data_IF_536549387142
#
_entry.id   IF_536549387142
#
_cell.length_a   1.000
_cell.length_b   1.000
_cell.length_c   1.000
_cell.angle_alpha   90.00
_cell.angle_beta   90.00
_cell.angle_gamma   90.00
#
_symmetry.space_group_name_H-M   'P 1'
#
loop_
_entity.id
_entity.type
_entity.pdbx_description
1 polymer ?
#
# COMPACT_ATOMS: atom_id res chain seq x y z
N UNK A 1 -2.34 -8.96 10.88
CA UNK A 1 -0.70 -9.28 9.69
C UNK A 1 -1.10 -10.95 9.35
N UNK A 2 -1.23 -11.50 7.81
CA UNK A 2 -1.18 -12.83 7.91
C UNK A 2 0.17 -12.55 7.00
N UNK A 3 1.04 -13.97 7.40
CA UNK A 3 2.24 -14.22 6.45
C UNK A 3 2.07 -15.49 5.48
N UNK A 4 2.37 -15.07 4.03
CA UNK A 4 1.85 -16.00 2.56
C UNK A 4 2.95 -16.36 2.30
N UNK A 5 2.92 -17.69 2.40
CA UNK A 5 4.56 -18.10 1.69
C UNK A 5 4.33 -17.56 0.17
N UNK A 6 3.29 -17.88 -0.26
CA UNK A 6 3.50 -17.46 -1.79
C UNK A 6 4.32 -16.02 -2.64
N UNK A 7 3.72 -15.08 -0.87
CA UNK A 7 4.76 -13.73 -1.72
C UNK A 7 5.98 -13.89 -1.78
N UNK A 8 6.53 -12.88 -2.17
CA UNK A 8 8.44 -12.60 -2.53
C UNK A 8 8.38 -12.00 -1.08
N UNK A 9 9.72 -12.68 -0.80
CA UNK A 9 10.66 -12.11 0.42
C UNK A 9 10.84 -10.63 -0.19
N UNK A 10 10.41 -9.63 1.19
CA UNK A 10 10.85 -8.56 1.14
C UNK A 10 9.74 -7.53 0.45
N UNK A 11 8.60 -8.08 0.30
CA UNK A 11 7.58 -7.28 0.07
C UNK A 11 6.01 -7.77 0.63
N UNK A 12 5.67 -6.55 0.76
CA UNK A 12 4.04 -7.02 1.49
C UNK A 12 3.12 -6.56 0.66
N UNK A 13 1.85 -7.08 0.97
CA UNK A 13 0.53 -6.61 0.31
C UNK A 13 -0.94 -5.98 1.17
N UNK A 14 -1.49 -4.96 0.66
CA UNK A 14 -2.76 -4.69 1.29
C UNK A 14 -3.74 -4.15 0.42
N UNK A 15 -5.06 -4.83 0.37
CA UNK A 15 -6.04 -4.99 -0.62
C UNK A 15 -6.51 -3.29 -0.64
N UNK A 16 -6.33 -3.06 -2.15
CA UNK A 16 -7.17 -1.42 -2.28
C UNK A 16 -8.62 -1.91 -2.10
N UNK A 17 -9.20 -0.29 -1.91
CA UNK A 17 -10.88 -0.75 -1.37
C UNK A 17 -11.53 -0.68 -0.54
N UNK A 18 -11.17 -0.93 0.94
CA UNK A 18 -11.03 -0.66 2.01
C UNK A 18 -12.10 0.99 1.89
N UNK A 19 -12.78 1.11 2.75
CA UNK A 19 -13.50 2.44 3.31
C UNK A 19 -12.46 3.09 4.82
N UNK A 20 -12.68 4.03 4.40
CA UNK A 20 -11.85 4.60 5.35
C UNK A 20 -12.11 4.42 6.82
N UNK A 21 -13.45 4.59 6.74
CA UNK A 21 -14.54 4.31 8.22
C UNK A 21 -13.94 2.78 8.68
N UNK A 22 -13.75 2.59 8.06
CA UNK A 22 -13.18 0.61 8.21
C UNK A 22 -12.46 0.42 8.92
N UNK A 23 -11.83 1.62 9.45
CA UNK A 23 -10.02 1.62 9.58
C UNK A 23 -9.60 2.31 11.21
N UNK A 24 -9.06 1.92 12.10
CA UNK A 24 -8.73 2.77 13.06
C UNK A 24 -8.05 3.73 13.16
N UNK A 25 -7.49 4.05 11.94
CA UNK A 25 -6.73 5.45 11.78
C UNK A 25 -7.03 6.07 10.59
N UNK A 26 -8.30 6.03 10.01
CA UNK A 26 -8.60 6.56 8.84
C UNK A 26 -8.16 6.70 7.81
N UNK A 27 -7.31 5.69 7.31
CA UNK A 27 -6.23 5.97 6.40
C UNK A 27 -6.40 4.36 5.53
N UNK A 28 -6.59 4.45 4.33
CA UNK A 28 -6.33 2.79 3.16
C UNK A 28 -5.06 2.61 2.54
N UNK A 29 -5.06 1.68 2.07
CA UNK A 29 -3.54 1.83 1.44
C UNK A 29 -3.03 2.32 -0.06
N UNK A 30 -3.58 3.46 -0.05
CA UNK A 30 -3.10 4.82 -0.70
C UNK A 30 -2.40 5.77 0.14
N UNK A 31 -2.47 5.42 1.42
CA UNK A 31 -1.70 6.16 2.23
C UNK A 31 -0.50 6.25 2.09
N UNK A 32 0.01 5.01 1.72
CA UNK A 32 1.78 4.68 1.29
C UNK A 32 2.27 4.84 -0.40
N UNK A 33 0.90 4.93 -1.41
CA UNK A 33 1.33 5.60 -2.44
C UNK A 33 1.47 7.02 -2.59
N UNK A 34 2.95 7.40 -3.38
CA UNK A 34 3.28 9.07 -3.88
C UNK A 34 2.07 10.02 -4.43
N UNK A 35 1.97 11.08 -4.52
CA UNK A 35 1.29 11.86 -4.62
C UNK A 35 1.51 12.22 -6.53
N UNK A 36 2.83 11.74 -6.69
CA UNK A 36 3.60 11.45 -8.20
C UNK A 36 2.82 10.75 -9.19
N UNK A 37 2.84 11.51 -10.69
CA UNK A 37 2.02 10.50 -11.37
C UNK A 37 3.93 10.09 -12.40
N UNK A 38 3.11 9.28 -13.31
CA UNK A 38 4.55 8.73 -13.94
C UNK A 38 4.97 9.50 -15.66
N UNK A 39 5.29 9.97 -16.32
CA UNK A 39 6.17 10.93 -17.16
C UNK A 39 5.33 10.25 -18.18
N UNK A 40 5.17 9.38 -18.45
CA UNK A 40 4.97 8.60 -20.17
C UNK A 40 3.34 9.33 -20.21
N UNK A 41 2.63 9.02 -19.49
CA UNK A 41 0.98 9.34 -19.46
C UNK A 41 0.08 10.10 -18.16
N UNK A 42 0.89 10.46 -17.39
CA UNK A 42 0.37 10.45 -16.07
C UNK A 42 -0.20 9.53 -15.45
N UNK A 43 0.03 8.63 -15.58
CA UNK A 43 -0.73 7.71 -14.53
C UNK A 43 -0.73 7.59 -13.17
N UNK A 44 -1.26 7.42 -12.20
CA UNK A 44 -1.13 7.36 -10.57
C UNK A 44 0.23 6.07 -10.44
N UNK A 45 0.71 6.47 -9.46
CA UNK A 45 2.18 5.44 -9.24
C UNK A 45 1.37 4.24 -7.60
N UNK A 46 0.47 3.84 -8.11
CA UNK A 46 -0.14 2.84 -6.65
C UNK A 46 1.40 1.77 -6.14
N UNK A 47 2.20 1.57 -7.09
CA UNK A 47 2.78 0.23 -6.42
C UNK A 47 4.44 0.70 -5.93
N UNK A 48 4.86 2.29 -6.33
CA UNK A 48 6.23 2.88 -5.91
C UNK A 48 6.23 3.12 -4.13
N UNK A 49 5.77 2.19 -3.49
CA UNK A 49 5.89 2.10 -2.06
C UNK A 49 6.86 1.78 -1.10
N UNK A 50 8.19 2.22 -0.90
CA UNK A 50 8.57 1.61 0.26
C UNK A 50 8.02 2.00 1.49
N UNK A 51 7.72 0.91 2.42
CA UNK A 51 7.21 0.81 3.67
C UNK A 51 8.27 0.29 4.55
N UNK A 52 8.15 0.24 6.28
CA UNK A 52 8.99 -0.37 7.18
C UNK A 52 7.59 -1.41 8.06
N UNK A 53 8.19 -2.36 8.64
CA UNK A 53 6.29 -3.02 9.45
C UNK A 53 7.25 -3.86 10.62
N UNK A 54 6.54 -3.22 11.61
CA UNK A 54 7.00 -3.87 12.40
C UNK A 54 5.47 -4.46 13.40
N UNK A 55 5.92 -5.19 14.37
CA UNK A 55 5.42 -5.30 15.01
C UNK A 55 4.68 -4.45 16.11
N UNK A 56 3.19 -4.42 16.71
CA UNK A 56 3.00 -3.20 17.96
C UNK A 56 2.87 -3.86 18.78
#
# INVERSE_FOLDING_TARGET
MVVDATMRPGVCSIPKGLWLRSTNQGVTANAFAPDDLNDLVGGACFNDARVEVTAV
#
